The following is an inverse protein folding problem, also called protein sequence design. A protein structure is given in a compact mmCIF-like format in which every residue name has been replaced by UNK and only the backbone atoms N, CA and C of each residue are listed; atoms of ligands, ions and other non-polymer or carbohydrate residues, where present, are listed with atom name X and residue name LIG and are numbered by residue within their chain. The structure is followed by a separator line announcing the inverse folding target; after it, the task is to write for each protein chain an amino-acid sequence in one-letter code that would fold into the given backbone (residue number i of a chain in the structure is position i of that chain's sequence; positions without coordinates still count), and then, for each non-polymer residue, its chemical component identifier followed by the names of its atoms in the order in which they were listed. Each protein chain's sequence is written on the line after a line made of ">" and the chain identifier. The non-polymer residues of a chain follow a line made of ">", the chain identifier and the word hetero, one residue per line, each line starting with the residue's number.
data_IF_696743673730
#
_entry.id   IF_696743673730
#
_cell.length_a   1.000
_cell.length_b   1.000
_cell.length_c   1.000
_cell.angle_alpha   90.00
_cell.angle_beta   90.00
_cell.angle_gamma   90.00
#
_symmetry.space_group_name_H-M   'P 1'
#
loop_
_entity.id
_entity.type
_entity.pdbx_description
1 polymer ?
#
# COMPACT_ATOMS: atom_id res chain seq x y z
N UNK A 1 13.39 2.38 -27.49
CA UNK A 1 12.38 1.64 -26.37
C UNK A 1 12.53 -0.05 -26.48
N UNK A 2 12.95 -0.82 -25.37
CA UNK A 2 13.18 -2.12 -25.43
C UNK A 2 12.04 -2.61 -24.97
N UNK A 3 11.54 -3.83 -25.20
CA UNK A 3 10.16 -4.57 -24.75
C UNK A 3 10.44 -4.98 -23.26
N UNK A 4 9.73 -4.27 -22.46
CA UNK A 4 10.09 -5.31 -21.16
C UNK A 4 9.02 -6.39 -21.15
N UNK A 5 10.14 -7.06 -20.01
CA UNK A 5 9.45 -8.33 -20.14
C UNK A 5 7.94 -8.38 -18.83
N UNK A 6 7.01 -9.25 -18.96
CA UNK A 6 5.96 -8.87 -18.18
C UNK A 6 6.33 -9.26 -16.86
N UNK A 7 6.78 -9.79 -16.22
CA UNK A 7 7.26 -9.01 -14.42
C UNK A 7 8.50 -7.51 -14.52
N UNK A 8 8.69 -7.62 -15.74
CA UNK A 8 9.13 -5.94 -15.61
C UNK A 8 8.62 -5.01 -15.87
N UNK A 9 7.41 -5.34 -16.49
CA UNK A 9 6.49 -4.03 -16.72
C UNK A 9 5.38 -4.31 -15.47
N UNK A 10 5.20 -5.14 -14.73
CA UNK A 10 5.08 -5.38 -13.54
C UNK A 10 5.49 -4.74 -12.01
N UNK A 11 6.84 -4.24 -12.38
CA UNK A 11 7.57 -3.66 -11.34
C UNK A 11 7.58 -2.60 -11.65
N UNK A 12 7.73 -1.89 -13.03
CA UNK A 12 7.67 -0.84 -13.62
C UNK A 12 6.50 0.25 -13.52
N UNK A 13 5.14 -0.58 -14.12
CA UNK A 13 3.68 -0.06 -14.03
C UNK A 13 3.55 -0.42 -12.82
N UNK A 14 4.42 -0.49 -11.67
CA UNK A 14 3.68 -1.06 -10.10
C UNK A 14 2.95 -2.64 -10.53
N UNK A 15 3.23 -2.65 -9.03
CA UNK A 15 1.66 -3.61 -8.91
C UNK A 15 0.75 -3.17 -8.75
N UNK A 16 0.49 -1.70 -9.83
CA UNK A 16 -0.05 -0.45 -9.21
C UNK A 16 -1.24 -0.32 -9.26
N UNK A 17 -2.45 -1.08 -9.16
CA UNK A 17 -3.60 -0.41 -8.97
C UNK A 17 -3.53 -0.13 -7.72
N UNK A 18 -4.38 0.67 -7.49
CA UNK A 18 -5.06 1.78 -5.96
C UNK A 18 -5.46 0.13 -4.75
N UNK A 19 -5.35 -1.15 -5.33
CA UNK A 19 -5.54 -1.90 -4.04
C UNK A 19 -4.19 -2.36 -3.88
N UNK A 20 -3.46 -2.40 -4.24
CA UNK A 20 -1.94 -2.28 -4.02
C UNK A 20 -1.30 -1.04 -3.07
N UNK A 21 -1.40 -0.15 -3.67
CA UNK A 21 -1.18 1.36 -3.12
C UNK A 21 -1.75 1.37 -1.78
N UNK A 22 -3.27 0.70 -1.34
CA UNK A 22 -3.82 0.21 -0.16
C UNK A 22 -3.17 -0.77 0.25
N UNK A 23 -2.79 -1.82 -0.33
CA UNK A 23 -2.00 -2.57 0.86
C UNK A 23 -0.26 -2.60 1.19
N UNK A 24 0.14 -1.97 0.60
CA UNK A 24 1.37 -0.91 0.93
C UNK A 24 1.49 -0.28 2.22
N UNK A 25 -0.27 0.49 1.83
CA UNK A 25 -0.33 1.81 3.38
C UNK A 25 -0.81 0.82 4.24
N UNK A 26 -1.94 0.11 4.17
CA UNK A 26 -2.68 -0.83 5.27
C UNK A 26 -1.31 -1.56 6.12
N UNK A 27 0.13 -2.15 5.28
CA UNK A 27 1.11 -2.83 6.16
C UNK A 27 1.74 -1.89 6.76
N UNK A 28 2.25 -0.52 6.11
CA UNK A 28 2.96 0.59 6.60
C UNK A 28 1.89 1.01 8.12
N UNK A 29 0.77 1.41 7.80
CA UNK A 29 0.12 1.36 8.99
C UNK A 29 0.00 0.84 10.02
N UNK A 30 -0.35 -0.38 9.68
CA UNK A 30 -0.38 -1.71 10.85
C UNK A 30 0.29 -2.09 11.72
N UNK A 31 1.78 -1.85 11.06
CA UNK A 31 2.79 -1.88 11.68
C UNK A 31 2.98 -0.48 13.03
N UNK A 32 2.88 0.66 12.42
CA UNK A 32 2.83 2.31 13.12
C UNK A 32 1.38 1.90 14.00
N UNK A 33 0.44 1.45 13.71
CA UNK A 33 -0.44 1.32 14.41
C UNK A 33 -0.30 0.28 15.51
N UNK A 34 0.16 -1.01 15.47
CA UNK A 34 0.43 -1.79 16.07
C UNK A 34 1.29 -1.40 17.81
N UNK A 35 2.23 -0.51 17.24
CA UNK A 35 3.30 -0.01 18.32
C UNK A 35 2.80 0.90 18.95
N UNK A 36 1.31 1.49 18.62
CA UNK A 36 0.87 2.88 19.79
C UNK A 36 -0.26 1.82 20.53
N UNK A 37 -1.24 0.85 20.13
CA UNK A 37 -1.89 0.30 20.40
C UNK A 37 -2.28 -1.32 20.65
N UNK A 38 -1.55 -1.69 20.20
CA UNK A 38 -1.42 -3.16 19.42
C UNK A 38 -2.51 -3.67 18.90
N UNK A 39 -2.92 -4.77 19.18
CA UNK A 39 -4.05 -5.35 17.91
C UNK A 39 -5.30 -4.38 17.26
N UNK A 40 -5.50 -3.64 17.82
CA UNK A 40 -6.24 -2.24 17.66
C UNK A 40 -6.16 -1.38 17.16
N UNK A 41 -4.82 -0.78 17.50
CA UNK A 41 -4.28 0.19 16.70
C UNK A 41 -3.43 -0.55 14.87
N UNK A 42 -3.60 -2.25 15.06
CA UNK A 42 -2.56 -2.83 14.09
C UNK A 42 -4.10 -2.43 13.18
N UNK A 43 -5.07 -2.92 13.52
CA UNK A 43 -6.45 -2.42 12.64
C UNK A 43 -6.92 -1.16 11.85
N UNK A 44 -7.06 -0.25 12.93
CA UNK A 44 -7.14 0.79 13.22
C UNK A 44 -5.91 1.80 11.75
N UNK A 45 -4.71 1.48 12.45
CA UNK A 45 -3.57 1.93 11.71
C UNK A 45 -3.63 1.38 10.13
N UNK A 46 -4.08 -0.01 9.59
CA UNK A 46 -4.32 -0.44 8.45
C UNK A 46 -5.25 0.24 7.22
N UNK A 47 -6.22 0.52 7.98
CA UNK A 47 -7.17 0.88 7.58
C UNK A 47 -6.97 2.65 6.80
N UNK A 48 -6.33 3.30 8.25
CA UNK A 48 -5.99 4.63 8.17
C UNK A 48 -4.68 4.89 6.88
N UNK A 49 -3.60 3.63 7.31
CA UNK A 49 -2.68 3.89 5.96
C UNK A 49 -2.72 3.53 4.57
N UNK A 50 -3.58 2.41 4.74
CA UNK A 50 -3.95 2.16 3.52
C UNK A 50 -4.78 2.92 2.41
N UNK A 51 -5.59 3.90 3.48
CA UNK A 51 -7.09 4.53 2.80
C UNK A 51 -5.97 6.18 1.98
N UNK A 52 -5.07 6.58 2.84
CA UNK A 52 -4.10 7.45 2.97
C UNK A 52 -3.76 6.97 1.45
N UNK A 53 -2.83 6.09 1.18
CA UNK A 53 -1.76 5.29 0.20
C UNK A 53 -3.02 5.40 -1.15
N UNK A 54 -4.45 4.77 -1.07
CA UNK A 54 -5.12 4.65 -2.23
C UNK A 54 -5.18 6.04 -2.60
N UNK A 55 -5.74 7.21 -1.50
CA UNK A 55 -6.31 8.40 -2.00
C UNK A 55 -5.07 8.81 -2.62
N UNK A 56 -3.53 8.62 -2.21
CA UNK A 56 -2.37 9.53 -2.71
C UNK A 56 -2.31 8.57 -4.46
N UNK A 57 -2.77 7.52 -4.58
CA UNK A 57 -2.44 6.81 -6.07
C UNK A 57 -3.41 7.70 -7.22
N UNK A 58 -4.51 8.18 -6.29
CA UNK A 58 -5.50 8.72 -7.46
C UNK A 58 -5.16 10.33 -7.48
N UNK A 59 -4.13 11.29 -6.86
CA UNK A 59 -4.05 12.37 -7.00
C UNK A 59 -2.66 12.59 -8.13
#
# INVERSE_FOLDING_TARGET
>A
MRELTYEEALKVDGQGGAAAAFLEGAGAGSIAGGLACGAVGCAAGALIGGGISFALYFL
#
